data_IF_663875817272
#
_entry.id   IF_663875817272
#
_cell.length_a   1.000
_cell.length_b   1.000
_cell.length_c   1.000
_cell.angle_alpha   90.00
_cell.angle_beta   90.00
_cell.angle_gamma   90.00
#
_symmetry.space_group_name_H-M   'P 1'
#
loop_
_entity.id
_entity.type
_entity.pdbx_description
1 polymer ?
#
# COMPACT_ATOMS: atom_id res chain seq x y z
N UNK A 1 7.77 -10.69 -7.96
CA UNK A 1 6.94 -10.06 -8.69
C UNK A 1 6.29 -10.48 -10.10
N UNK A 2 6.76 -11.04 -10.98
CA UNK A 2 6.62 -11.96 -11.65
C UNK A 2 4.93 -12.31 -11.26
N UNK A 3 5.36 -13.59 -10.13
CA UNK A 3 3.96 -14.03 -9.92
C UNK A 3 2.89 -12.41 -10.43
N UNK A 4 2.58 -11.82 -9.48
CA UNK A 4 1.73 -10.60 -9.72
C UNK A 4 1.77 -10.41 -11.04
N UNK A 5 2.26 -10.17 -11.99
CA UNK A 5 2.11 -9.99 -13.61
C UNK A 5 1.78 -10.96 -13.92
N UNK A 6 1.49 -12.61 -13.73
CA UNK A 6 0.79 -13.96 -13.96
C UNK A 6 -0.53 -13.54 -13.21
N UNK A 7 -1.19 -13.05 -12.08
CA UNK A 7 -2.23 -12.97 -11.35
C UNK A 7 -2.87 -11.86 -12.13
N UNK A 8 -2.48 -10.59 -12.51
CA UNK A 8 -2.73 -9.20 -12.66
C UNK A 8 -2.96 -8.80 -13.65
N UNK A 9 -2.25 -9.37 -14.62
CA UNK A 9 -1.69 -9.21 -15.89
C UNK A 9 -0.61 -7.85 -16.07
N UNK A 10 -0.02 -7.80 -17.12
CA UNK A 10 1.64 -6.81 -17.23
C UNK A 10 0.78 -5.60 -17.66
N UNK A 11 -0.67 -5.05 -17.48
CA UNK A 11 -0.94 -3.85 -17.72
C UNK A 11 -0.81 -3.09 -16.42
N UNK A 12 -0.86 -3.35 -15.58
CA UNK A 12 -0.45 -2.65 -14.74
C UNK A 12 0.91 -2.16 -14.33
N UNK A 13 1.84 -2.86 -14.60
CA UNK A 13 2.91 -2.43 -14.97
C UNK A 13 3.23 -0.85 -15.77
N UNK A 14 1.86 -0.65 -16.29
CA UNK A 14 1.46 1.08 -17.10
C UNK A 14 1.04 2.07 -16.28
N UNK A 15 0.24 1.31 -15.00
CA UNK A 15 -0.27 2.00 -14.00
C UNK A 15 0.42 3.37 -13.41
N UNK A 16 -0.40 4.38 -13.13
CA UNK A 16 0.63 5.78 -12.06
C UNK A 16 0.83 5.08 -11.63
N UNK A 17 2.56 5.62 -10.75
CA UNK A 17 3.03 5.25 -9.48
C UNK A 17 2.48 6.48 -8.53
N UNK A 18 1.47 6.26 -7.58
CA UNK A 18 0.87 7.19 -6.88
C UNK A 18 1.50 7.41 -5.45
N UNK A 19 1.30 8.68 -5.37
CA UNK A 19 1.91 9.66 -4.19
C UNK A 19 0.64 10.68 -3.30
N UNK A 20 1.19 11.00 -2.55
CA UNK A 20 0.38 12.20 -1.85
C UNK A 20 0.39 13.22 -2.59
N UNK A 21 0.16 13.52 -3.76
CA UNK A 21 0.72 15.18 -4.20
C UNK A 21 -0.92 14.85 -4.58
N UNK A 22 -1.19 16.37 -4.74
CA UNK A 22 -2.88 16.89 -5.67
C UNK A 22 -3.10 16.55 -6.55
N UNK A 23 -2.09 15.74 -7.26
CA UNK A 23 -2.63 15.42 -8.67
C UNK A 23 -3.38 13.81 -8.56
N UNK A 24 -3.10 13.28 -7.38
CA UNK A 24 -3.54 12.14 -6.71
C UNK A 24 -4.66 12.21 -5.39
N UNK A 25 -4.44 13.27 -4.52
CA UNK A 25 -5.51 13.46 -3.33
C UNK A 25 -5.58 15.00 -3.72
N UNK A 26 -6.63 15.37 -4.29
CA UNK A 26 -6.86 16.95 -5.22
C UNK A 26 -7.89 16.95 -3.56
N UNK A 27 -7.30 18.33 -2.72
CA UNK A 27 -8.35 19.17 -2.11
C UNK A 27 -7.40 19.01 -0.47
N UNK A 28 -7.97 19.65 0.20
CA UNK A 28 -7.31 19.56 1.63
C UNK A 28 -8.15 18.54 2.55
N UNK A 29 -7.22 18.02 3.22
CA UNK A 29 -7.69 16.67 4.34
C UNK A 29 -7.53 17.25 5.51
N UNK A 30 -9.24 17.34 6.09
CA UNK A 30 -9.26 17.74 7.97
C UNK A 30 -9.28 16.74 8.85
N UNK A 31 -9.39 15.42 8.22
CA UNK A 31 -9.47 14.04 9.12
C UNK A 31 -10.84 13.68 9.08
N UNK A 32 -11.75 14.58 8.46
CA UNK A 32 -13.82 14.59 8.22
C UNK A 32 -13.90 12.80 7.76
N UNK A 33 -15.04 12.69 8.09
CA UNK A 33 -15.41 11.22 7.48
C UNK A 33 -15.59 11.08 6.21
N UNK A 34 -15.87 12.67 6.15
CA UNK A 34 -16.17 12.54 4.19
C UNK A 34 -15.15 12.57 3.61
N UNK A 35 -13.75 12.83 4.11
CA UNK A 35 -12.65 13.02 3.63
C UNK A 35 -12.26 11.61 3.63
N UNK A 36 -12.06 10.92 4.98
CA UNK A 36 -11.84 9.34 4.95
C UNK A 36 -12.38 8.37 3.70
N UNK A 37 -13.95 9.09 3.64
CA UNK A 37 -14.70 8.20 2.54
C UNK A 37 -14.26 8.56 0.88
N UNK A 38 -13.88 9.99 0.92
CA UNK A 38 -12.79 10.17 -0.10
C UNK A 38 -11.90 9.47 -0.78
N UNK A 39 -11.01 9.10 0.38
CA UNK A 39 -9.66 8.63 0.25
C UNK A 39 -9.83 7.34 0.10
N UNK A 40 -10.57 6.67 0.56
CA UNK A 40 -11.11 4.84 0.19
C UNK A 40 -12.03 4.91 -1.43
N UNK A 41 -12.42 5.83 -1.72
CA UNK A 41 -13.18 5.94 -2.92
C UNK A 41 -11.95 5.77 -3.65
N UNK A 42 -11.18 6.88 -3.82
CA UNK A 42 -9.95 7.24 -4.67
C UNK A 42 -8.60 5.88 -4.36
N UNK A 43 -8.22 5.15 -3.33
CA UNK A 43 -8.14 4.04 -3.45
C UNK A 43 -8.25 3.03 -4.01
N UNK A 44 -9.42 2.76 -4.01
CA UNK A 44 -10.17 1.89 -4.68
C UNK A 44 -10.26 1.80 -6.09
N UNK A 45 -10.43 3.38 -6.56
CA UNK A 45 -10.11 3.27 -8.16
C UNK A 45 -9.05 3.09 -8.36
N UNK A 46 -7.81 3.48 -7.80
CA UNK A 46 -6.34 3.14 -7.72
C UNK A 46 -5.69 1.66 -8.76
N UNK A 47 -6.66 0.71 -7.66
CA UNK A 47 -6.44 -0.48 -7.00
C UNK A 47 -7.66 -1.20 -8.19
N UNK A 48 -8.42 -0.78 -8.56
CA UNK A 48 -9.20 -1.73 -9.47
C UNK A 48 -10.33 -2.41 -8.30
N UNK A 49 -11.17 -1.96 -7.42
CA UNK A 49 -11.39 -2.06 -6.08
C UNK A 49 -13.13 -1.88 -6.01
N UNK A 50 -13.66 -2.55 -6.52
CA UNK A 50 -15.32 -1.71 -6.35
C UNK A 50 -15.69 -1.91 -4.83
N UNK A 51 -15.88 -0.43 -4.32
CA UNK A 51 -15.69 0.23 -3.29
C UNK A 51 -17.47 -0.15 -2.88
N UNK A 52 -17.97 -0.57 -3.20
CA UNK A 52 -19.35 -1.40 -2.08
C UNK A 52 -18.64 -3.14 -1.90
N UNK A 53 -17.61 -3.44 -2.06
CA UNK A 53 -17.19 -4.42 -1.67
C UNK A 53 -16.64 -4.22 -0.52
N UNK A 54 -15.96 -3.03 0.29
CA UNK A 54 -15.34 -2.15 1.17
C UNK A 54 -15.94 -1.64 2.51
N UNK A 55 -16.32 -2.41 3.37
CA UNK A 55 -16.50 -2.04 4.46
C UNK A 55 -15.58 -0.78 5.40
N UNK A 56 -15.79 -0.29 6.02
CA UNK A 56 -15.28 1.10 6.85
C UNK A 56 -15.36 0.87 7.95
N UNK A 57 -15.27 0.46 9.02
CA UNK A 57 -15.42 0.64 10.46
C UNK A 57 -14.62 1.58 11.16
N UNK A 58 -15.12 2.52 12.16
CA UNK A 58 -14.00 3.09 12.79
C UNK A 58 -14.26 2.68 14.42
N UNK A 59 -13.50 2.40 15.24
CA UNK A 59 -13.12 1.17 16.77
C UNK A 59 -14.19 2.23 17.40
N UNK A 60 -14.86 2.87 17.41
CA UNK A 60 -16.05 3.07 18.08
C UNK A 60 -17.60 2.20 18.00
N UNK A 61 -17.86 1.52 16.68
CA UNK A 61 -19.11 1.06 16.50
C UNK A 61 -19.21 -0.75 16.75
N UNK A 62 -20.10 -1.25 17.45
CA UNK A 62 -20.63 -2.29 17.95
C UNK A 62 -20.13 -3.66 17.08
N UNK A 63 -20.79 -5.26 17.02
CA UNK A 63 -20.66 -5.78 16.50
C UNK A 63 -21.56 -6.09 15.85
N UNK A 64 -21.43 -5.60 14.71
CA UNK A 64 -21.67 -5.90 13.26
C UNK A 64 -20.54 -6.70 12.59
N UNK A 65 -21.40 -7.24 10.89
CA UNK A 65 -20.17 -7.97 10.39
C UNK A 65 -18.75 -7.21 10.06
N UNK A 66 -18.09 -8.43 10.26
CA UNK A 66 -17.12 -7.61 10.17
C UNK A 66 -16.19 -6.84 9.12
N UNK A 67 -15.99 -5.43 9.49
CA UNK A 67 -15.11 -4.73 8.39
C UNK A 67 -14.12 -4.84 7.62
N UNK A 68 -13.92 -4.67 6.49
CA UNK A 68 -12.62 -4.85 5.76
C UNK A 68 -11.31 -4.22 5.82
N UNK A 69 -11.66 -3.10 6.23
CA UNK A 69 -11.22 -1.99 7.57
C UNK A 69 -11.40 -1.31 8.25
N UNK A 70 -10.36 -1.25 9.09
CA UNK A 70 -11.06 -1.13 10.60
C UNK A 70 -9.89 0.09 10.89
N UNK A 71 -10.27 1.16 11.22
CA UNK A 71 -9.84 2.58 11.64
C UNK A 71 -9.55 3.06 12.94
N UNK A 72 -8.53 3.17 13.10
CA UNK A 72 -7.95 3.80 14.99
C UNK A 72 -8.09 4.70 15.15
N UNK A 73 -8.41 5.62 16.35
CA UNK A 73 -8.97 6.74 16.58
C UNK A 73 -7.31 7.70 16.22
N UNK A 74 -6.35 7.36 16.08
CA UNK A 74 -5.05 8.22 15.23
C UNK A 74 -4.94 8.67 13.66
N UNK A 75 -4.96 6.93 13.80
CA UNK A 75 -4.50 6.87 12.28
C UNK A 75 -5.02 7.91 10.88
N UNK A 76 -6.71 8.54 11.22
CA UNK A 76 -7.41 9.16 10.14
C UNK A 76 -6.66 10.46 10.12
N UNK A 77 -6.09 11.12 11.30
CA UNK A 77 -5.57 12.69 11.23
C UNK A 77 -4.31 12.50 10.53
N UNK A 78 -3.49 10.92 9.77
CA UNK A 78 -2.53 11.29 9.10
C UNK A 78 -2.73 10.66 8.01
N UNK A 79 -2.93 11.31 6.65
CA UNK A 79 -3.14 10.87 5.43
C UNK A 79 -1.85 9.92 5.12
N UNK A 80 -0.93 9.95 5.01
CA UNK A 80 0.08 8.78 4.65
C UNK A 80 -0.28 7.78 5.34
N UNK A 81 -0.10 7.88 6.46
CA UNK A 81 -0.99 6.36 7.26
C UNK A 81 -2.45 5.60 6.74
N UNK A 82 -3.20 6.46 6.59
CA UNK A 82 -4.21 6.31 6.41
C UNK A 82 -4.66 5.58 4.80
N UNK A 83 -3.67 6.17 4.28
CA UNK A 83 -3.92 5.56 2.55
C UNK A 83 -2.90 4.42 2.31
N UNK A 84 -1.66 4.33 3.00
CA UNK A 84 -1.01 3.40 3.28
C UNK A 84 -2.05 2.27 4.12
N UNK A 85 -2.66 2.20 4.98
CA UNK A 85 -3.55 1.40 5.40
C UNK A 85 -4.69 0.53 4.64
N UNK A 86 -5.10 1.60 4.13
CA UNK A 86 -6.20 1.63 3.09
C UNK A 86 -6.02 0.52 1.87
N UNK A 87 -4.31 0.81 0.85
CA UNK A 87 -3.86 0.52 0.17
C UNK A 87 -3.52 -1.15 0.80
N UNK A 88 -3.13 -1.25 1.79
CA UNK A 88 -3.05 -2.44 2.46
C UNK A 88 -3.82 -3.60 2.45
N UNK A 89 -5.14 -3.08 3.23
CA UNK A 89 -6.06 -3.75 3.56
C UNK A 89 -6.93 -4.04 1.86
N UNK A 90 -6.97 -3.70 0.20
CA UNK A 90 -7.38 -3.98 -1.09
C UNK A 90 -6.24 -4.60 -1.11
N UNK A 91 -5.46 -4.42 -0.71
CA UNK A 91 -4.24 -5.55 -1.33
C UNK A 91 -4.49 -7.21 -0.93
N UNK A 92 -4.74 -6.79 0.52
CA UNK A 92 -5.31 -8.52 0.80
C UNK A 92 -7.03 -9.29 0.64
N UNK A 93 -7.31 -7.89 0.36
CA UNK A 93 -8.94 -8.64 -0.11
C UNK A 93 -8.64 -8.79 -1.78
N UNK A 94 -7.62 -8.11 -2.59
CA UNK A 94 -7.07 -8.57 -4.13
C UNK A 94 -6.76 -9.96 -4.27
N UNK A 95 -6.02 -10.08 -2.90
CA UNK A 95 -5.28 -11.79 -2.78
C UNK A 95 -6.19 -12.76 -2.23
N UNK A 96 -6.66 -12.78 -1.31
CA UNK A 96 -7.54 -13.25 -0.34
C UNK A 96 -8.98 -12.92 -0.45
N UNK A 97 -9.51 -12.39 -0.75
CA UNK A 97 -11.02 -12.36 -1.01
C UNK A 97 -11.43 -12.79 -2.59
N UNK A 98 -10.22 -12.71 -3.39
CA UNK A 98 -10.35 -13.27 -5.11
C UNK A 98 -9.38 -14.48 -4.83
N UNK A 99 -9.62 -15.19 -3.79
CA UNK A 99 -8.59 -16.78 -3.82
C UNK A 99 -7.57 -17.01 -4.82
N UNK A 100 -7.14 -15.85 -4.98
CA UNK A 100 -5.31 -15.82 -5.20
C UNK A 100 -4.29 -16.53 -4.51
N UNK A 101 -4.76 -16.04 -3.28
CA UNK A 101 -3.52 -17.24 -2.13
C UNK A 101 -4.75 -16.71 -0.96
N UNK A 102 -4.27 -18.23 0.46
CA UNK A 102 -4.71 -18.48 1.42
C UNK A 102 -4.27 -17.33 2.39
N UNK A 103 -4.95 -17.00 3.34
CA UNK A 103 -4.74 -15.86 4.83
C UNK A 103 -3.73 -16.31 4.67
N UNK A 104 -3.38 -17.57 5.22
CA UNK A 104 -1.61 -18.26 5.61
C UNK A 104 -0.53 -17.33 4.91
N UNK A 105 -0.52 -18.01 3.47
CA UNK A 105 0.07 -17.34 2.47
C UNK A 105 0.86 -16.14 2.87
N UNK A 106 -0.43 -15.30 2.52
CA UNK A 106 0.06 -14.03 2.49
C UNK A 106 0.32 -14.01 4.01
N UNK A 107 0.02 -14.29 5.25
CA UNK A 107 0.94 -14.08 6.46
C UNK A 107 2.36 -14.71 6.39
N UNK A 108 2.40 -15.73 5.38
CA UNK A 108 4.13 -16.25 5.79
C UNK A 108 4.81 -15.06 4.81
N UNK A 109 4.29 -15.05 3.78
CA UNK A 109 5.11 -13.92 2.49
C UNK A 109 4.54 -13.07 2.59
N UNK A 110 4.82 -11.62 2.85
CA UNK A 110 4.49 -10.33 3.25
C UNK A 110 3.82 -10.24 1.97
N UNK A 111 2.47 -10.59 0.60
CA UNK A 111 2.52 -10.15 -0.35
C UNK A 111 1.42 -9.17 -0.34
N UNK A 112 0.75 -8.45 0.41
CA UNK A 112 0.06 -8.06 0.63
C UNK A 112 0.54 -6.30 0.43
N UNK A 113 1.79 -6.43 1.20
CA UNK A 113 2.82 -5.32 0.72
C UNK A 113 3.40 -5.13 0.01
N UNK A 114 4.24 -5.97 -0.59
CA UNK A 114 4.57 -6.45 -2.21
C UNK A 114 3.74 -6.27 -3.74
N UNK A 115 1.86 -6.21 -3.07
CA UNK A 115 1.07 -6.09 -4.16
C UNK A 115 0.60 -4.29 -4.31
N UNK A 116 1.15 -3.91 -3.05
CA UNK A 116 0.81 -2.66 -3.05
C UNK A 116 1.92 -1.55 -3.96
N UNK A 117 3.14 -2.23 -4.26
CA UNK A 117 4.64 -1.79 -5.18
C UNK A 117 3.98 -2.31 -6.57
N UNK A 118 3.35 -3.18 -6.75
CA UNK A 118 2.87 -3.85 -8.17
C UNK A 118 2.24 -3.03 -8.58
N UNK A 119 0.71 -2.29 -7.42
CA UNK A 119 -0.36 -2.02 -8.13
C UNK A 119 -0.29 -0.21 -7.94
N UNK A 120 1.31 0.18 -7.78
CA UNK A 120 1.66 1.54 -8.19
C UNK A 120 1.35 2.37 -6.50
N UNK A 121 1.09 1.63 -5.60
CA UNK A 121 0.98 2.39 -4.52
C UNK A 121 2.10 2.52 -3.69
N UNK A 122 3.28 1.69 -3.67
CA UNK A 122 4.64 1.25 -3.18
C UNK A 122 5.04 2.96 -2.58
N UNK A 123 4.97 3.46 -3.09
CA UNK A 123 5.96 5.15 -2.69
C UNK A 123 5.09 5.04 -1.56
N UNK A 124 4.04 5.38 -1.20
CA UNK A 124 2.92 5.41 -0.37
C UNK A 124 3.37 4.43 1.02
N UNK A 125 3.55 2.88 0.51
CA UNK A 125 3.13 2.35 1.30
C UNK A 125 4.73 1.95 2.06
N UNK A 126 5.81 2.65 1.24
CA UNK A 126 6.89 2.74 1.55
C UNK A 126 7.73 3.61 2.64
N UNK A 127 6.70 4.79 2.65
CA UNK A 127 7.00 5.95 3.32
C UNK A 127 6.34 5.71 4.84
N UNK A 128 5.07 5.01 4.52
CA UNK A 128 4.65 4.31 5.73
C UNK A 128 5.34 3.32 6.66
N UNK A 129 5.94 2.48 5.99
CA UNK A 129 6.74 1.84 6.94
C UNK A 129 7.41 2.15 7.74
N UNK A 130 7.91 2.94 8.03
CA UNK A 130 8.58 3.08 9.48
C UNK A 130 7.18 3.31 10.25
N UNK A 131 6.54 3.82 10.27
CA UNK A 131 5.52 4.37 11.41
C UNK A 131 4.38 2.94 12.02
N UNK A 132 4.57 2.15 10.81
CA UNK A 132 4.18 1.01 11.07
C UNK A 132 5.09 -0.12 11.64
N UNK A 133 6.21 0.17 11.63
CA UNK A 133 7.45 -0.95 12.86
C UNK A 133 7.03 -0.32 13.96
N UNK A 134 6.34 0.86 14.30
CA UNK A 134 6.71 1.39 15.76
C UNK A 134 5.22 1.43 16.40
N UNK A 135 4.07 0.90 15.58
CA UNK A 135 2.52 0.92 15.44
C UNK A 135 2.20 -0.30 16.78
N UNK A 136 1.87 0.24 17.64
CA UNK A 136 1.21 -0.78 18.47
C UNK A 136 -0.35 -1.50 18.27
N UNK A 137 -0.58 -2.84 18.50
CA UNK A 137 -1.67 -3.31 17.77
C UNK A 137 -3.24 -2.88 18.19
N UNK A 138 -3.15 -2.01 19.89
CA UNK A 138 -4.03 -0.80 20.22
C UNK A 138 -4.22 0.14 19.56
N UNK A 139 -2.90 1.01 19.23
CA UNK A 139 -2.97 2.25 18.92
C UNK A 139 -3.48 2.58 17.78
N UNK A 140 -3.24 1.26 16.74
CA UNK A 140 -3.74 1.60 15.17
C UNK A 140 -5.19 0.90 15.03
N UNK A 141 -5.99 0.74 16.22
CA UNK A 141 -7.19 0.13 15.92
C UNK A 141 -7.09 -0.94 15.00
N UNK A 142 -6.06 -1.63 14.65
CA UNK A 142 -6.11 -3.14 13.76
C UNK A 142 -6.36 -4.11 14.06
N UNK A 143 -7.05 -4.53 14.92
CA UNK A 143 -7.02 -5.72 15.70
C UNK A 143 -6.83 -7.27 14.41
N UNK A 144 -6.42 -6.74 13.88
CA UNK A 144 -6.20 -8.21 12.57
C UNK A 144 -5.03 -8.34 11.38
N UNK A 145 -4.59 -7.46 11.63
CA UNK A 145 -3.23 -6.95 10.36
C UNK A 145 -2.01 -6.64 10.97
N UNK A 146 -0.89 -7.36 11.02
CA UNK A 146 0.68 -6.76 11.42
C UNK A 146 0.81 -5.55 10.91
N UNK A 147 0.85 -4.57 11.17
CA UNK A 147 1.39 -3.45 10.06
C UNK A 147 2.62 -3.28 9.52
N UNK A 148 2.54 -3.20 8.59
CA UNK A 148 4.35 -3.25 7.60
C UNK A 148 5.38 -4.13 7.93
N UNK A 149 5.34 -5.81 7.24
CA UNK A 149 6.05 -6.26 7.34
C UNK A 149 7.43 -6.22 5.98
N UNK A 150 7.34 -5.64 5.16
CA UNK A 150 8.36 -5.02 4.68
C UNK A 150 8.91 -4.02 5.11
N UNK A 151 10.59 -4.20 5.39
CA UNK A 151 11.00 -3.10 5.98
C UNK A 151 11.55 -2.29 5.07
N UNK A 152 12.06 -0.88 5.48
CA UNK A 152 12.53 -0.05 4.45
C UNK A 152 13.51 -0.53 3.39
N UNK A 153 14.32 -1.19 3.69
CA UNK A 153 15.13 -1.63 3.07
C UNK A 153 14.94 -2.99 1.61
N UNK A 154 13.51 -3.73 2.18
CA UNK A 154 12.70 -4.56 1.74
C UNK A 154 12.15 -3.37 0.53
N UNK A 155 11.67 -2.52 0.68
CA UNK A 155 10.28 -1.99 -0.07
C UNK A 155 11.27 -1.19 -0.97
N UNK A 156 12.98 -0.90 -0.51
CA UNK A 156 13.86 -0.08 -1.74
C UNK A 156 13.84 -1.21 -2.83
N UNK A 157 14.22 -2.35 -2.12
CA UNK A 157 14.15 -3.43 -3.16
C UNK A 157 13.32 -3.33 -4.04
N UNK A 158 11.77 -4.07 -3.66
CA UNK A 158 10.96 -4.35 -4.57
C UNK A 158 11.00 -3.02 -5.03
N UNK A 159 10.67 -1.74 -4.91
CA UNK A 159 10.70 -0.38 -5.76
C UNK A 159 11.81 -0.30 -7.09
N UNK A 160 12.74 -0.99 -6.60
CA UNK A 160 14.27 -1.29 -7.86
C UNK A 160 13.45 -2.31 -8.55
N UNK A 161 12.87 -3.48 -8.21
CA UNK A 161 12.57 -4.42 -9.10
C UNK A 161 11.55 -3.98 -10.16
N UNK A 162 10.50 -3.23 -8.99
CA UNK A 162 9.21 -2.29 -9.96
C UNK A 162 9.45 -1.33 -11.12
N UNK A 163 10.56 -0.54 -10.59
CA UNK A 163 10.99 0.38 -11.71
C UNK A 163 11.60 -0.57 -12.82
N UNK A 164 12.32 -1.46 -13.06
CA UNK A 164 13.00 -2.00 -13.71
C UNK A 164 12.32 -3.17 -14.73
N UNK A 165 11.02 -3.68 -14.01
CA UNK A 165 9.66 -4.07 -14.89
C UNK A 165 9.13 -3.66 -15.61
N UNK A 166 9.04 -2.48 -15.15
CA UNK A 166 8.51 -0.89 -15.82
C UNK A 166 9.41 0.08 -17.28
N UNK A 167 10.86 -0.89 -17.26
CA UNK A 167 11.74 -0.24 -18.22
C UNK A 167 11.96 1.13 -17.68
N UNK A 168 12.15 1.31 -16.82
CA UNK A 168 11.93 3.05 -16.25
C UNK A 168 13.77 3.09 -15.41
N UNK A 169 14.41 3.60 -16.72
CA UNK A 169 15.52 3.68 -16.42
C UNK A 169 16.07 5.17 -15.51
N UNK A 170 15.32 6.46 -15.05
CA UNK A 170 15.31 7.22 -14.69
C UNK A 170 14.04 7.72 -13.71
N UNK A 171 12.79 6.82 -13.20
CA UNK A 171 12.02 6.84 -12.50
C UNK A 171 11.56 8.48 -11.64
N UNK A 172 11.13 9.22 -12.42
CA UNK A 172 10.45 10.34 -11.72
C UNK A 172 10.17 10.41 -10.41
N UNK A 173 9.50 9.27 -9.67
CA UNK A 173 8.80 9.08 -8.29
C UNK A 173 9.43 9.15 -7.76
N UNK A 174 10.60 8.33 -8.18
CA UNK A 174 12.07 8.35 -6.90
C UNK A 174 12.14 9.52 -5.91
N UNK A 175 11.75 10.38 -6.10
CA UNK A 175 11.93 11.93 -5.40
C UNK A 175 10.77 12.22 -4.48
N UNK A 176 8.98 11.36 -4.70
CA UNK A 176 8.45 11.10 -3.53
C UNK A 176 8.70 9.71 -2.45
N UNK A 177 9.65 9.33 -3.21
CA UNK A 177 10.09 7.81 -1.92
C UNK A 177 10.85 8.83 -0.67
N UNK A 178 10.50 8.64 0.75
CA UNK A 178 11.28 8.95 1.78
C UNK A 178 12.86 8.80 1.55
N UNK A 179 13.79 9.40 2.44
CA UNK A 179 15.01 9.24 2.50
C UNK A 179 15.40 7.90 2.61
N UNK A 180 14.74 7.35 4.26
CA UNK A 180 15.27 5.94 4.29
C UNK A 180 15.44 4.70 3.52
N UNK A 181 13.69 4.50 2.82
CA UNK A 181 13.43 4.03 1.58
C UNK A 181 14.34 4.34 0.12
N UNK A 182 14.44 5.12 -0.08
CA UNK A 182 15.11 6.18 -0.89
C UNK A 182 16.35 5.27 -1.37
N UNK A 183 17.19 5.90 -0.23
CA UNK A 183 18.42 5.59 0.13
C UNK A 183 19.11 3.60 -0.83
N UNK A 184 17.91 2.96 -0.11
CA UNK A 184 18.06 1.38 -0.52
C UNK A 184 17.47 1.16 -1.53
N UNK A 185 16.48 1.95 -2.13
CA UNK A 185 15.73 2.06 -3.13
C UNK A 185 16.86 2.18 -4.52
N UNK A 186 18.17 3.09 -4.13
CA UNK A 186 19.16 4.06 -5.51
C UNK A 186 20.48 2.07 -5.27
N UNK A 187 20.33 1.94 -4.18
CA UNK A 187 21.56 0.79 -4.25
C UNK A 187 21.00 -0.33 -4.75
N UNK A 188 19.95 -0.83 -4.80
CA UNK A 188 19.24 -1.94 -5.58
C UNK A 188 18.74 -1.84 -7.00
N UNK A 189 18.46 -0.27 -7.24
CA UNK A 189 18.73 -0.33 -9.00
C UNK A 189 20.21 -0.40 -9.23
N UNK A 190 21.38 0.06 -8.29
CA UNK A 190 22.73 0.09 -9.21
C UNK A 190 23.11 -1.68 -9.01
N UNK A 191 22.93 -1.99 -8.32
CA UNK A 191 22.77 -4.02 -8.20
C UNK A 191 22.37 -4.44 -9.07
N UNK A 192 20.51 -4.35 -9.01
CA UNK A 192 19.99 -5.27 -10.43
C UNK A 192 20.28 -4.68 -11.56
N UNK A 193 20.83 -3.57 -11.87
CA UNK A 193 21.13 -3.05 -13.03
C UNK A 193 22.59 -3.59 -13.76
N UNK A 194 23.65 -3.75 -12.96
CA UNK A 194 24.65 -4.78 -13.13
C UNK A 194 24.41 -6.14 -12.99
N UNK A 195 23.48 -6.52 -12.72
CA UNK A 195 22.83 -8.45 -12.61
C UNK A 195 22.09 -8.97 -13.54
N UNK A 196 21.61 -7.79 -14.83
CA UNK A 196 21.13 -8.01 -15.70
C UNK A 196 21.11 -7.66 -17.04
#
# INVERSE_FOLDING_TARGET
>A
MSWFVDQFGAAWLESPVVSLTDEFFPGAYDGTEQDIRRVVVNVCGYMDVAPEHIRVGFAAGGAGARPVITLGGSIYRNPLLLVATIARALAYERLVGEKRMTADQVDEEPADDLLTVFLGLGVITANAAPAFSHATADEAGLRATRLGRLTPPMYGYALARYAIMRGERRPRWVRSVDAGPRAYLKTSLRYLRRSS
#
